data_IF_341349443088
#
_entry.id   IF_341349443088
#
_cell.length_a   1.000
_cell.length_b   1.000
_cell.length_c   1.000
_cell.angle_alpha   90.00
_cell.angle_beta   90.00
_cell.angle_gamma   90.00
#
_symmetry.space_group_name_H-M   'P 1'
#
loop_
_entity.id
_entity.type
_entity.pdbx_description
1 polymer ?
#
# COMPACT_ATOMS: atom_id res chain seq x y z
N UNK A 1 5.64 -10.59 -17.45
CA UNK A 1 4.76 -9.18 -17.48
C UNK A 1 3.59 -8.79 -16.56
N UNK A 2 3.67 -7.90 -16.21
CA UNK A 2 2.77 -7.50 -15.06
C UNK A 2 0.99 -7.02 -15.60
N UNK A 3 0.27 -7.64 -15.51
CA UNK A 3 -0.86 -7.61 -15.50
C UNK A 3 -1.99 -6.87 -14.99
N UNK A 4 -1.41 -5.94 -13.80
CA UNK A 4 -1.87 -5.05 -12.88
C UNK A 4 -1.16 -3.45 -13.54
N UNK A 5 -1.70 -2.27 -13.42
CA UNK A 5 -1.01 -1.15 -14.02
C UNK A 5 -1.70 0.16 -12.42
N UNK A 6 -0.41 1.37 -12.63
CA UNK A 6 -1.00 2.19 -11.16
C UNK A 6 -1.12 3.37 -12.64
N UNK A 7 -2.02 4.34 -11.29
CA UNK A 7 -2.61 5.69 -11.82
C UNK A 7 -2.61 5.99 -11.09
N UNK A 8 -2.33 7.92 -11.16
CA UNK A 8 -2.72 8.74 -9.95
C UNK A 8 -4.12 8.66 -9.66
N UNK A 9 -4.36 8.66 -8.05
CA UNK A 9 -5.82 8.48 -7.48
C UNK A 9 -6.55 9.88 -8.16
N UNK A 10 -7.53 9.79 -7.80
CA UNK A 10 -8.32 10.77 -8.40
C UNK A 10 -9.70 11.45 -8.03
N UNK A 11 -10.50 11.89 -7.30
CA UNK A 11 -11.47 12.66 -6.67
C UNK A 11 -12.80 11.29 -7.23
N UNK A 12 -12.74 11.21 -8.27
CA UNK A 12 -13.94 9.91 -8.88
C UNK A 12 -13.64 9.22 -8.89
N UNK A 13 -12.14 8.61 -7.53
CA UNK A 13 -12.00 7.02 -7.08
C UNK A 13 -12.85 7.00 -5.77
N UNK A 14 -13.48 8.17 -5.30
CA UNK A 14 -14.06 8.17 -3.46
C UNK A 14 -15.20 6.53 -3.75
N UNK A 15 -16.04 6.80 -4.56
CA UNK A 15 -17.20 5.73 -4.44
C UNK A 15 -16.28 4.43 -4.63
N UNK A 16 -15.41 3.80 -5.04
CA UNK A 16 -15.04 2.36 -5.09
C UNK A 16 -14.49 2.17 -3.82
N UNK A 17 -13.64 3.52 -3.71
CA UNK A 17 -12.36 3.57 -2.28
C UNK A 17 -13.73 3.22 -0.96
N UNK A 18 -14.30 4.28 -1.10
CA UNK A 18 -15.60 3.72 0.15
C UNK A 18 -16.23 2.82 0.06
N UNK A 19 -16.89 1.71 -1.20
CA UNK A 19 -17.31 0.55 -0.76
C UNK A 19 -16.00 -0.03 -0.74
N UNK A 20 -14.64 0.14 -1.37
CA UNK A 20 -13.67 -1.48 -0.95
C UNK A 20 -13.50 -0.90 0.81
N UNK A 21 -13.37 -0.17 1.65
CA UNK A 21 -12.95 0.01 3.04
C UNK A 21 -14.04 -0.03 3.89
N UNK A 22 -15.52 -0.78 3.28
CA UNK A 22 -16.31 -0.99 3.96
C UNK A 22 -15.93 -2.97 4.70
N UNK A 23 -14.84 -3.32 4.00
CA UNK A 23 -14.39 -4.83 4.22
C UNK A 23 -13.42 -4.78 5.40
N UNK A 24 -14.03 -5.60 6.74
CA UNK A 24 -12.99 -6.35 7.65
C UNK A 24 -11.75 -6.37 7.51
N UNK A 25 -11.58 -7.06 6.79
CA UNK A 25 -10.32 -7.38 6.64
C UNK A 25 -9.49 -5.83 6.49
N UNK A 26 -9.50 -5.04 5.43
CA UNK A 26 -8.72 -3.54 5.32
C UNK A 26 -9.21 -2.68 6.52
N UNK A 27 -10.20 -3.01 7.39
CA UNK A 27 -10.23 -2.10 8.48
C UNK A 27 -9.54 -2.55 9.46
N UNK A 28 -9.21 -4.04 9.65
CA UNK A 28 -8.36 -5.24 10.86
C UNK A 28 -6.95 -4.20 10.08
N UNK A 29 -6.67 -4.55 9.18
CA UNK A 29 -4.65 -4.13 9.15
C UNK A 29 -4.33 -2.84 8.96
N UNK A 30 -5.21 -2.31 8.28
CA UNK A 30 -5.11 -0.95 8.46
C UNK A 30 -5.46 0.66 9.14
N UNK A 31 -5.47 1.71 9.28
CA UNK A 31 -5.54 2.66 10.05
C UNK A 31 -6.75 3.35 9.63
N UNK A 32 -7.65 2.62 8.79
CA UNK A 32 -8.77 3.17 7.88
C UNK A 32 -9.76 3.63 9.19
N UNK A 33 -10.64 4.80 8.65
CA UNK A 33 -11.50 5.14 9.43
C UNK A 33 -12.71 4.00 10.27
N UNK A 34 -13.07 4.10 10.91
CA UNK A 34 -14.13 2.77 11.60
C UNK A 34 -14.86 3.64 12.15
N UNK A 35 -16.64 3.85 12.07
CA UNK A 35 -17.07 3.01 10.58
C UNK A 35 -16.12 4.08 9.31
N UNK A 36 -16.20 3.40 8.56
CA UNK A 36 -15.87 4.26 7.31
C UNK A 36 -16.60 5.08 6.69
N UNK A 37 -16.82 5.98 6.18
CA UNK A 37 -17.74 7.14 5.47
C UNK A 37 -17.33 8.10 4.21
N UNK A 38 -18.19 8.07 3.45
CA UNK A 38 -17.96 8.77 2.21
C UNK A 38 -17.01 10.19 2.06
N UNK A 39 -17.26 10.98 3.64
CA UNK A 39 -16.14 12.13 3.48
C UNK A 39 -15.01 11.87 3.93
N UNK A 40 -14.57 10.35 4.55
CA UNK A 40 -13.33 9.74 4.57
C UNK A 40 -12.62 9.33 2.93
N UNK A 41 -13.24 8.92 2.25
CA UNK A 41 -12.70 8.89 0.77
C UNK A 41 -12.52 9.85 0.19
N UNK A 42 -13.54 10.66 0.55
CA UNK A 42 -13.30 11.98 -0.41
C UNK A 42 -11.84 12.45 -0.25
N UNK A 43 -11.97 12.78 1.34
CA UNK A 43 -10.24 13.25 2.29
C UNK A 43 -9.32 12.80 1.76
N UNK A 44 -9.23 11.11 1.29
CA UNK A 44 -8.05 10.15 0.89
C UNK A 44 -7.74 9.94 -0.26
N UNK A 45 -9.27 10.63 -2.16
CA UNK A 45 -8.86 10.71 -3.11
C UNK A 45 -8.05 11.90 -3.44
N UNK A 46 -8.35 13.04 -2.05
CA UNK A 46 -7.76 14.62 -2.44
C UNK A 46 -6.34 14.52 -1.60
N UNK A 47 -5.69 13.86 -1.26
CA UNK A 47 -4.60 13.48 -0.18
C UNK A 47 -4.62 14.16 0.91
N UNK A 48 -5.79 14.07 1.56
CA UNK A 48 -6.13 15.30 3.09
C UNK A 48 -5.51 14.79 4.19
N UNK A 49 -4.47 13.45 3.80
CA UNK A 49 -3.52 12.97 4.97
C UNK A 49 -1.84 13.61 4.84
N UNK A 50 -1.73 13.75 3.25
CA UNK A 50 -0.19 14.43 2.77
C UNK A 50 0.54 13.22 2.92
N UNK A 51 -0.19 11.98 2.46
CA UNK A 51 0.73 11.03 1.66
C UNK A 51 1.73 11.80 0.85
N UNK A 52 3.06 10.57 0.63
CA UNK A 52 3.78 11.68 -0.08
C UNK A 52 3.30 11.09 -1.70
N UNK A 53 2.70 9.82 -1.99
CA UNK A 53 2.00 9.70 -3.40
C UNK A 53 1.24 8.42 -2.72
N UNK A 54 0.04 8.96 -3.97
CA UNK A 54 -1.16 7.66 -3.84
C UNK A 54 -1.20 7.13 -5.28
N UNK A 55 -1.23 5.72 -4.92
CA UNK A 55 -1.99 5.31 -6.66
C UNK A 55 -2.66 4.72 -6.50
N UNK A 56 -3.77 4.09 -7.71
CA UNK A 56 -4.72 3.46 -8.16
C UNK A 56 -3.98 2.38 -8.53
N UNK A 57 -4.62 0.63 -8.06
CA UNK A 57 -4.01 -0.14 -8.27
C UNK A 57 -5.26 -0.83 -9.54
N UNK A 58 -5.16 -0.90 -11.06
CA UNK A 58 -5.97 -1.22 -11.85
C UNK A 58 -5.71 -3.02 -12.36
N UNK A 59 -6.60 -3.15 -12.38
CA UNK A 59 -6.53 -4.85 -13.15
C UNK A 59 -6.53 -4.15 -15.00
N UNK A 60 -6.49 -5.76 -15.43
CA UNK A 60 -6.33 -6.24 -17.29
C UNK A 60 -7.38 -5.53 -17.78
N UNK A 61 -8.75 -5.07 -17.02
CA UNK A 61 -9.72 -4.05 -17.85
C UNK A 61 -9.80 -2.88 -17.21
N UNK A 62 -8.83 -2.61 -16.75
CA UNK A 62 -8.87 -1.12 -15.70
C UNK A 62 -9.91 -1.10 -14.86
N UNK A 63 -10.07 -2.02 -14.09
CA UNK A 63 -10.76 -2.13 -12.98
C UNK A 63 -10.39 -1.44 -11.74
N UNK A 64 -10.40 -0.66 -10.79
CA UNK A 64 -9.57 -0.30 -9.38
C UNK A 64 -10.05 -1.53 -8.66
N UNK A 65 -9.08 -2.05 -7.66
CA UNK A 65 -8.87 -3.21 -7.21
C UNK A 65 -7.97 -2.85 -5.65
N UNK A 66 -7.14 -1.58 -5.70
CA UNK A 66 -6.74 -1.34 -4.46
C UNK A 66 -5.76 -0.16 -5.14
N UNK A 67 -4.84 -0.03 -3.87
CA UNK A 67 -4.91 1.30 -3.68
C UNK A 67 -2.81 0.87 -2.99
N UNK A 68 -1.81 1.31 -3.71
CA UNK A 68 -0.26 1.42 -3.22
C UNK A 68 0.00 2.64 -2.88
N UNK A 69 0.44 3.61 -1.75
CA UNK A 69 0.91 4.51 -1.56
C UNK A 69 2.57 4.57 -1.49
N UNK A 70 3.23 5.84 -0.72
CA UNK A 70 4.13 6.12 -0.74
C UNK A 70 3.68 6.84 0.86
N UNK A 71 4.09 6.68 1.92
CA UNK A 71 3.96 7.57 3.04
C UNK A 71 4.31 8.69 3.12
N UNK A 72 5.97 8.13 2.98
CA UNK A 72 7.18 9.42 3.13
C UNK A 72 8.13 9.07 2.75
N UNK A 73 9.42 9.68 2.44
CA UNK A 73 10.18 8.96 1.74
C UNK A 73 11.05 10.04 3.23
N UNK A 74 12.09 9.43 3.84
CA UNK A 74 12.97 9.95 4.39
C UNK A 74 14.50 10.14 4.05
N UNK A 75 15.46 10.72 4.82
CA UNK A 75 16.57 12.01 4.72
C UNK A 75 17.43 10.83 4.13
N UNK A 76 17.35 9.07 3.97
CA UNK A 76 18.33 8.39 4.00
C UNK A 76 17.66 7.59 2.23
N UNK A 77 16.67 8.16 2.18
CA UNK A 77 16.10 7.82 0.54
C UNK A 77 14.82 6.61 0.86
N UNK A 78 14.61 6.18 1.81
CA UNK A 78 13.69 5.37 2.42
C UNK A 78 12.47 5.39 2.09
N UNK A 79 11.89 4.70 1.45
CA UNK A 79 10.44 5.11 0.83
C UNK A 79 9.50 4.14 1.95
N UNK A 80 8.85 4.60 2.60
CA UNK A 80 7.96 3.66 3.29
C UNK A 80 6.72 3.47 2.51
N UNK A 81 5.85 2.44 1.81
CA UNK A 81 4.73 2.17 1.31
C UNK A 81 3.93 1.15 2.04
N UNK A 82 2.62 1.64 1.84
CA UNK A 82 1.34 1.15 2.26
C UNK A 82 0.46 0.78 0.85
N UNK A 83 -0.63 -0.46 1.23
CA UNK A 83 -0.88 -0.98 0.37
C UNK A 83 -2.58 -1.35 1.30
N UNK A 84 -3.51 -1.73 0.31
CA UNK A 84 -4.43 -2.53 0.82
C UNK A 84 -5.30 -2.70 -0.98
N UNK A 85 -6.20 -4.04 -1.06
CA UNK A 85 -6.67 -4.47 -2.16
C UNK A 85 -8.23 -4.91 -2.03
N UNK A 86 -9.24 -4.50 -2.60
CA UNK A 86 -10.60 -4.18 -2.29
C UNK A 86 -10.39 -6.05 -2.54
N UNK A 87 -11.81 -6.16 -1.93
CA UNK A 87 -12.10 -7.90 -1.79
C UNK A 87 -12.38 -8.31 -3.34
N UNK A 88 -12.61 -7.82 -4.28
CA UNK A 88 -12.99 -8.16 -5.38
C UNK A 88 -11.75 -8.12 -6.54
N UNK A 89 -10.24 -7.54 -5.72
CA UNK A 89 -9.32 -7.65 -6.41
C UNK A 89 -7.86 -8.65 -5.60
N UNK A 90 -8.67 -9.58 -4.57
CA UNK A 90 -8.05 -10.72 -4.09
C UNK A 90 -7.61 -11.85 -4.57
N UNK A 91 -6.48 -12.23 -4.49
CA UNK A 91 -5.97 -13.61 -5.27
C UNK A 91 -5.73 -13.22 -6.49
N UNK A 92 -5.42 -12.30 -7.02
CA UNK A 92 -5.05 -11.83 -8.59
C UNK A 92 -3.54 -11.27 -8.59
N UNK A 93 -2.69 -11.83 -7.29
CA UNK A 93 -1.31 -10.63 -7.25
C UNK A 93 -1.05 -9.36 -7.59
N UNK A 94 -2.50 -8.64 -7.27
CA UNK A 94 -2.37 -6.99 -7.77
C UNK A 94 -1.06 -6.50 -7.08
N UNK A 95 -1.25 -6.51 -5.14
CA UNK A 95 0.24 -6.23 -4.84
C UNK A 95 1.56 -6.43 -5.07
N UNK A 96 2.01 -7.23 -5.69
CA UNK A 96 3.30 -8.14 -6.05
C UNK A 96 3.96 -7.24 -7.35
N UNK A 97 2.47 -7.50 -8.35
CA UNK A 97 2.26 -6.23 -9.54
C UNK A 97 2.76 -4.77 -8.84
N UNK A 98 1.77 -4.27 -8.55
CA UNK A 98 1.59 -2.80 -7.67
C UNK A 98 3.24 -3.11 -7.59
N UNK A 99 4.07 -3.34 -6.89
CA UNK A 99 5.32 -3.21 -6.15
C UNK A 99 6.17 -3.03 -7.15
N UNK A 100 6.08 -3.99 -8.08
CA UNK A 100 7.03 -4.31 -9.55
C UNK A 100 6.64 -2.76 -10.51
N UNK A 101 5.67 -2.51 -10.59
CA UNK A 101 5.32 -1.33 -10.81
C UNK A 101 5.86 -0.10 -10.43
N UNK A 102 5.99 0.14 -9.59
CA UNK A 102 5.70 1.37 -8.21
C UNK A 102 8.32 1.35 -8.45
N UNK A 103 8.11 0.37 -8.41
CA UNK A 103 9.93 0.13 -8.71
C UNK A 103 10.68 1.08 -9.67
N UNK A 104 9.24 0.69 -10.77
CA UNK A 104 10.09 1.45 -12.04
C UNK A 104 8.99 2.38 -11.98
N UNK A 105 8.12 3.13 -11.63
CA UNK A 105 8.06 4.53 -11.29
C UNK A 105 9.03 5.53 -10.28
N UNK A 106 9.71 4.45 -9.47
CA UNK A 106 10.29 5.21 -8.68
C UNK A 106 11.69 5.85 -9.41
N UNK A 107 12.42 5.17 -10.65
CA UNK A 107 13.08 5.70 -11.06
C UNK A 107 12.91 6.92 -11.76
N UNK A 108 11.64 8.03 -11.08
CA UNK A 108 11.70 9.08 -11.35
C UNK A 108 11.55 10.33 -10.19
N UNK A 109 11.88 9.44 -9.15
CA UNK A 109 12.30 10.66 -7.80
C UNK A 109 13.60 9.72 -7.69
N UNK A 110 14.65 11.02 -7.54
CA UNK A 110 16.07 10.53 -7.32
C UNK A 110 16.20 10.33 -6.48
N UNK A 111 15.62 10.71 -4.94
CA UNK A 111 15.53 10.69 -4.04
C UNK A 111 15.37 9.41 -3.16
N UNK A 112 14.64 8.92 -3.87
CA UNK A 112 13.96 7.60 -3.32
C UNK A 112 15.10 6.24 -3.81
N UNK A 113 15.65 5.17 -2.68
CA UNK A 113 17.07 4.58 -2.96
C UNK A 113 16.51 2.91 -2.76
N UNK A 114 15.67 2.86 -1.60
CA UNK A 114 14.97 1.95 -0.92
C UNK A 114 13.34 1.82 -1.02
N UNK A 115 12.82 0.60 -1.15
CA UNK A 115 11.10 0.33 -0.56
C UNK A 115 11.09 -0.16 0.53
N UNK A 116 10.33 0.43 1.67
CA UNK A 116 10.09 -0.28 2.82
C UNK A 116 8.68 -0.69 3.17
N UNK A 117 8.36 -1.93 3.78
CA UNK A 117 7.40 -2.11 4.21
C UNK A 117 7.15 -2.46 5.69
N UNK A 118 6.00 -1.93 6.34
CA UNK A 118 6.52 -2.17 7.54
C UNK A 118 5.16 -3.18 7.95
N UNK A 119 5.10 -4.30 8.74
CA UNK A 119 3.97 -5.40 8.34
C UNK A 119 4.42 -5.67 9.71
N UNK A 120 2.67 -6.06 10.07
CA UNK A 120 2.71 -6.76 11.44
C UNK A 120 2.99 -7.79 11.70
N UNK A 121 3.62 -8.70 12.41
CA UNK A 121 4.01 -10.12 13.09
C UNK A 121 2.63 -10.98 12.61
N UNK A 122 1.59 -10.61 13.12
CA UNK A 122 0.48 -11.58 12.98
C UNK A 122 0.01 -11.21 11.34
N UNK A 123 0.02 -10.61 10.37
CA UNK A 123 -0.12 -10.58 9.40
C UNK A 123 0.75 -11.57 8.04
N UNK A 124 -0.06 -12.62 8.26
CA UNK A 124 0.83 -13.53 7.29
C UNK A 124 0.48 -13.37 5.62
N UNK A 125 -0.19 -13.08 5.17
CA UNK A 125 -1.00 -12.56 3.92
C UNK A 125 0.05 -11.31 3.60
N UNK A 126 0.04 -10.57 4.00
CA UNK A 126 0.79 -9.43 4.02
C UNK A 126 3.04 -9.88 3.79
N UNK A 127 2.73 -10.53 4.67
CA UNK A 127 4.69 -10.72 4.77
C UNK A 127 4.92 -11.38 3.50
N UNK A 128 4.06 -12.73 3.30
CA UNK A 128 3.92 -13.55 1.84
C UNK A 128 4.59 -12.67 0.74
N UNK A 129 2.95 -11.56 0.79
CA UNK A 129 3.57 -10.83 -0.74
C UNK A 129 4.41 -9.59 -0.63
N UNK A 130 4.97 -9.39 0.38
CA UNK A 130 6.60 -8.58 0.56
C UNK A 130 7.38 -9.60 -0.10
N UNK A 131 7.74 -10.59 0.61
CA UNK A 131 8.57 -11.58 -0.25
C UNK A 131 8.63 -11.80 -1.55
N UNK A 132 7.26 -12.49 -1.71
CA UNK A 132 7.16 -12.64 -3.13
C UNK A 132 7.57 -11.31 -4.23
N UNK A 133 7.64 -10.02 -3.78
CA UNK A 133 7.53 -9.02 -4.09
C UNK A 133 9.13 -8.51 -4.47
N UNK A 134 9.75 -9.31 -3.20
CA UNK A 134 11.35 -9.49 -3.75
C UNK A 134 11.93 -8.55 -2.69
N UNK A 135 11.20 -7.75 -1.61
CA UNK A 135 11.30 -7.46 -0.09
C UNK A 135 11.79 -8.37 0.69
N UNK A 136 12.88 -8.04 1.71
CA UNK A 136 13.58 -8.38 2.62
C UNK A 136 13.27 -8.66 3.75
N UNK A 137 12.87 -9.16 4.47
CA UNK A 137 12.52 -9.46 5.82
C UNK A 137 13.80 -8.36 6.97
N UNK A 138 14.02 -7.72 7.49
CA UNK A 138 14.84 -6.66 8.14
C UNK A 138 15.17 -7.56 9.62
N UNK A 139 16.16 -7.23 10.59
CA UNK A 139 16.19 -7.70 11.69
C UNK A 139 15.58 -6.46 12.98
N UNK A 140 15.54 -5.46 11.83
CA UNK A 140 15.02 -4.25 12.98
C UNK A 140 13.45 -4.48 13.06
N UNK A 141 12.63 -4.19 13.80
CA UNK A 141 10.94 -4.25 14.72
C UNK A 141 11.04 -2.38 14.84
N UNK A 142 9.59 -2.18 14.74
CA UNK A 142 9.09 -1.43 15.60
C UNK A 142 7.46 -1.66 15.96
N UNK A 143 6.99 -0.67 16.62
CA UNK A 143 6.16 -0.91 17.50
C UNK A 143 4.79 -0.68 16.55
N UNK A 144 4.01 -0.24 15.12
CA UNK A 144 3.31 0.63 14.52
C UNK A 144 2.55 -0.02 13.87
N UNK A 145 1.66 -1.48 13.70
CA UNK A 145 1.04 -1.63 12.77
C UNK A 145 -0.12 -2.51 13.85
N UNK A 146 -1.29 -1.91 13.15
CA UNK A 146 -2.68 -2.20 13.96
C UNK A 146 -3.04 -3.95 13.54
N UNK A 147 -3.18 -4.26 14.41
CA UNK A 147 -4.25 -6.08 14.15
C UNK A 147 -5.58 -5.33 14.81
N UNK A 148 -6.78 -5.14 14.46
CA UNK A 148 -7.99 -4.96 14.68
C UNK A 148 -8.20 -3.72 15.99
N UNK A 149 -7.31 -2.29 15.90
CA UNK A 149 -7.57 -1.57 16.46
C UNK A 149 -6.81 -1.38 17.33
N UNK A 150 -5.01 -2.32 17.45
CA UNK A 150 -4.41 -2.50 18.57
C UNK A 150 -3.57 -2.15 17.90
N UNK A 151 -2.19 -1.56 18.15
CA UNK A 151 -0.75 -1.54 17.89
C UNK A 151 -0.39 -3.23 18.11
N UNK A 152 0.53 -3.60 17.26
CA UNK A 152 1.19 -4.60 17.46
C UNK A 152 2.85 -4.58 16.65
N UNK A 153 3.64 -5.47 17.13
CA UNK A 153 5.10 -5.32 16.66
C UNK A 153 4.96 -5.69 15.16
N UNK A 154 5.78 -5.63 14.42
CA UNK A 154 6.02 -4.69 13.34
C UNK A 154 7.04 -5.48 12.77
N UNK A 155 7.50 -5.73 11.75
CA UNK A 155 8.78 -6.00 11.08
C UNK A 155 9.18 -4.99 9.42
N UNK A 156 10.36 -4.48 9.42
CA UNK A 156 10.44 -3.77 7.75
C UNK A 156 10.63 -5.30 6.99
N UNK A 157 10.48 -5.19 5.94
CA UNK A 157 10.71 -5.66 4.59
C UNK A 157 11.20 -4.54 3.50
N UNK A 158 12.45 -5.00 2.89
CA UNK A 158 13.20 -3.44 2.46
C UNK A 158 13.51 -4.23 0.97
N UNK A 159 13.71 -3.39 -0.15
CA UNK A 159 13.99 -3.54 -1.10
C UNK A 159 14.93 -2.47 -1.83
N UNK A 160 16.26 -2.71 -1.91
CA UNK A 160 17.20 -1.54 -2.67
C UNK A 160 17.28 -1.35 -3.89
N UNK A 161 16.67 -0.22 -4.47
CA UNK A 161 16.11 -0.14 -6.34
C UNK A 161 17.75 -0.28 -6.74
N UNK A 162 17.79 -0.56 -7.73
CA UNK A 162 18.34 -0.81 -8.54
C UNK A 162 18.97 0.48 -8.92
N UNK A 163 20.14 1.29 -9.43
CA UNK A 163 20.34 3.27 -9.80
C UNK A 163 20.55 2.68 -11.54
#
# INVERSE_FOLDING_TARGET
MSVHQLRDIKPTDASWVFDACQDEQIQYWTTVPKPYLMGHANGFTVNALNEYKIWVIENEESQPVGVISIHKVDEHGVAEIGYWVAPWGRGSGAVVNAIGELEKLAKNYPNIKTIQATISDLNDASQKVALRAGLLKQEASCKACPAGGVDTTATYYRKVLAV
#
